data_IF_728726190896
#
_entry.id   IF_728726190896
#
_cell.length_a   1.000
_cell.length_b   1.000
_cell.length_c   1.000
_cell.angle_alpha   90.00
_cell.angle_beta   90.00
_cell.angle_gamma   90.00
#
_symmetry.space_group_name_H-M   'P 1'
#
loop_
_entity.id
_entity.type
_entity.pdbx_description
1 polymer ?
#
# COMPACT_ATOMS: atom_id res chain seq x y z
N UNK A 1 6.24 -14.97 -29.57
CA UNK A 1 7.04 -16.07 -29.30
C UNK A 1 8.12 -14.89 -29.73
N UNK A 2 8.97 -14.29 -30.95
CA UNK A 2 10.01 -13.99 -31.88
C UNK A 2 10.39 -12.98 -31.09
N UNK A 3 9.60 -11.87 -30.44
CA UNK A 3 9.50 -10.58 -29.62
C UNK A 3 10.61 -10.82 -28.10
N UNK A 4 10.05 -12.18 -27.80
CA UNK A 4 10.86 -12.35 -26.29
C UNK A 4 11.50 -13.25 -26.24
N UNK A 5 12.25 -13.75 -27.61
CA UNK A 5 13.25 -14.37 -27.95
C UNK A 5 14.21 -13.16 -28.18
N UNK A 6 13.80 -12.18 -29.46
CA UNK A 6 14.77 -11.09 -29.19
C UNK A 6 15.49 -10.18 -28.31
N UNK A 7 14.12 -10.15 -27.14
CA UNK A 7 14.71 -9.54 -25.99
C UNK A 7 15.43 -10.69 -24.86
N UNK A 8 15.12 -11.99 -24.83
CA UNK A 8 15.37 -12.56 -23.31
C UNK A 8 16.34 -13.82 -24.26
N UNK A 9 16.11 -14.60 -25.80
CA UNK A 9 17.02 -15.72 -25.99
C UNK A 9 18.74 -15.97 -25.89
N UNK A 10 19.41 -14.47 -25.57
CA UNK A 10 20.70 -14.46 -25.41
C UNK A 10 21.14 -14.38 -24.11
N UNK A 11 20.21 -14.22 -22.97
CA UNK A 11 20.52 -13.91 -21.65
C UNK A 11 20.86 -15.52 -21.33
N UNK A 12 21.93 -15.55 -20.27
CA UNK A 12 21.93 -16.81 -19.20
C UNK A 12 20.98 -16.53 -18.34
N UNK A 13 20.53 -17.87 -17.87
CA UNK A 13 20.23 -17.97 -16.59
C UNK A 13 20.03 -17.04 -15.72
N UNK A 14 21.29 -16.81 -14.76
CA UNK A 14 21.41 -15.85 -14.33
C UNK A 14 21.26 -14.69 -14.20
N UNK A 15 21.26 -14.01 -16.06
CA UNK A 15 20.94 -12.44 -15.91
C UNK A 15 19.23 -12.90 -16.38
N UNK A 16 19.25 -13.47 -16.72
CA UNK A 16 17.61 -13.60 -17.29
C UNK A 16 16.80 -13.49 -15.20
N UNK A 17 17.41 -14.73 -14.95
CA UNK A 17 17.03 -14.00 -12.91
C UNK A 17 17.30 -12.96 -12.65
N UNK A 18 17.81 -11.99 -12.65
CA UNK A 18 18.06 -10.86 -12.46
C UNK A 18 17.43 -10.20 -12.80
N UNK A 19 16.93 -10.17 -14.43
CA UNK A 19 15.97 -9.66 -15.39
C UNK A 19 14.77 -9.46 -14.70
N UNK A 20 14.15 -10.91 -14.32
CA UNK A 20 12.88 -11.00 -13.87
C UNK A 20 12.56 -10.46 -12.12
N UNK A 21 14.23 -11.01 -11.06
CA UNK A 21 13.65 -9.81 -9.62
C UNK A 21 13.69 -8.45 -9.79
N UNK A 22 14.73 -8.18 -10.90
CA UNK A 22 14.03 -6.21 -11.17
C UNK A 22 13.02 -6.09 -11.36
N UNK A 23 12.58 -6.48 -12.01
CA UNK A 23 10.90 -6.41 -12.85
C UNK A 23 9.96 -6.80 -11.95
N UNK A 24 9.79 -7.90 -10.95
CA UNK A 24 8.63 -8.48 -9.84
C UNK A 24 9.56 -9.05 -8.63
N UNK A 25 9.94 -8.02 -7.99
CA UNK A 25 10.48 -8.02 -6.77
C UNK A 25 10.19 -8.98 -5.91
N UNK A 26 8.80 -9.34 -5.89
CA UNK A 26 7.74 -10.47 -5.50
C UNK A 26 8.81 -12.06 -5.30
N UNK A 27 9.20 -12.46 -6.64
CA UNK A 27 9.45 -13.61 -6.45
C UNK A 27 10.56 -13.91 -5.93
N UNK A 28 11.45 -12.90 -5.49
CA UNK A 28 12.51 -13.03 -4.15
C UNK A 28 12.44 -13.64 -3.16
N UNK A 29 10.81 -13.48 -2.59
CA UNK A 29 10.00 -14.08 -2.02
C UNK A 29 10.83 -15.49 -1.31
N UNK A 30 10.95 -16.48 -2.40
CA UNK A 30 11.04 -17.85 -2.49
C UNK A 30 11.89 -18.07 -3.08
N UNK A 31 12.88 -17.30 -3.46
CA UNK A 31 14.54 -17.68 -4.07
C UNK A 31 15.17 -18.71 -3.02
N UNK A 32 15.98 -19.77 -3.70
CA UNK A 32 16.81 -20.22 -2.77
C UNK A 32 18.48 -19.39 -2.89
N UNK A 33 18.47 -18.75 -3.87
CA UNK A 33 19.31 -17.60 -4.32
C UNK A 33 19.36 -16.33 -3.40
N UNK A 34 20.44 -16.74 -2.08
CA UNK A 34 19.97 -15.89 -1.36
C UNK A 34 20.53 -14.52 -1.55
N UNK A 35 22.21 -14.14 -2.29
CA UNK A 35 22.88 -13.67 -2.92
C UNK A 35 21.57 -12.25 -3.80
N UNK A 36 20.74 -13.05 -4.37
CA UNK A 36 19.56 -12.36 -5.53
C UNK A 36 18.58 -11.75 -4.53
N UNK A 37 18.15 -12.37 -3.33
CA UNK A 37 17.35 -11.53 -2.12
C UNK A 37 17.85 -10.39 -1.83
N UNK A 38 19.15 -10.29 -1.45
CA UNK A 38 19.76 -8.90 -1.09
C UNK A 38 19.56 -7.36 -2.31
N UNK A 39 18.78 -7.98 -3.48
CA UNK A 39 19.00 -7.16 -4.81
C UNK A 39 18.63 -5.75 -3.88
N UNK A 40 19.63 -4.45 -3.80
CA UNK A 40 19.25 -3.40 -3.53
C UNK A 40 18.15 -2.86 -4.04
N UNK A 41 16.76 -2.77 -3.11
CA UNK A 41 15.67 -2.22 -3.38
C UNK A 41 15.45 -1.06 -3.79
N UNK A 42 15.02 -0.43 -4.49
CA UNK A 42 14.99 1.57 -3.96
C UNK A 42 14.31 2.01 -2.62
N UNK A 43 14.34 2.70 -2.22
CA UNK A 43 13.83 3.76 -0.59
C UNK A 43 13.59 4.73 -1.66
N UNK A 44 12.21 5.29 -1.65
CA UNK A 44 11.44 6.41 -1.69
C UNK A 44 12.22 7.22 -0.56
N UNK A 45 11.70 8.48 -1.02
CA UNK A 45 11.44 9.91 -0.19
C UNK A 45 10.76 10.02 0.79
N UNK A 46 10.86 10.09 1.78
CA UNK A 46 9.77 10.27 2.96
C UNK A 46 8.64 11.80 2.54
N UNK A 47 7.22 10.48 2.11
CA UNK A 47 6.24 11.45 1.76
C UNK A 47 5.17 10.54 2.26
N UNK A 48 3.73 11.16 2.34
CA UNK A 48 2.36 10.56 2.67
C UNK A 48 1.94 9.88 1.21
N UNK A 49 2.28 8.43 0.95
CA UNK A 49 1.69 7.92 0.60
C UNK A 49 0.66 7.26 0.36
N UNK A 50 -0.20 7.30 -0.36
CA UNK A 50 -1.61 5.88 -0.69
C UNK A 50 -1.46 5.37 -2.07
N UNK A 51 -2.37 4.23 -1.43
CA UNK A 51 -2.38 3.26 -2.33
C UNK A 51 -3.99 2.54 -2.20
N UNK A 52 -4.86 1.89 -2.87
CA UNK A 52 -5.73 1.13 -2.79
C UNK A 52 -5.27 -0.36 -3.55
N UNK A 53 -5.79 -1.32 -3.41
CA UNK A 53 -5.39 -2.33 -4.04
C UNK A 53 -6.64 -3.74 -4.89
N UNK A 54 -7.86 -2.65 -5.09
CA UNK A 54 -8.79 -3.48 -5.25
C UNK A 54 -8.26 -3.47 -7.10
N UNK A 55 -8.69 -4.17 -7.69
CA UNK A 55 -8.08 -4.59 -9.11
C UNK A 55 -7.02 -5.51 -9.59
N UNK A 56 -6.28 -5.32 -7.91
CA UNK A 56 -4.66 -6.31 -8.30
C UNK A 56 -4.79 -7.14 -7.19
N UNK A 57 -4.13 -8.57 -8.13
CA UNK A 57 -3.91 -9.38 -6.98
C UNK A 57 -2.10 -8.87 -6.01
N UNK A 58 -2.30 -9.89 -5.37
CA UNK A 58 -1.20 -9.34 -3.65
C UNK A 58 -0.10 -9.55 -4.22
N UNK A 59 0.48 -10.27 -5.48
CA UNK A 59 1.86 -10.42 -6.12
C UNK A 59 2.10 -8.95 -6.40
N UNK A 60 1.10 -8.69 -7.44
CA UNK A 60 1.23 -7.21 -7.95
C UNK A 60 1.08 -5.97 -7.60
N UNK A 61 0.31 -6.02 -6.31
CA UNK A 61 -0.03 -5.31 -5.04
C UNK A 61 1.32 -4.80 -4.29
N UNK A 62 2.39 -6.04 -3.76
CA UNK A 62 3.70 -5.72 -3.53
C UNK A 62 4.55 -5.38 -4.03
N UNK A 63 4.64 -6.04 -5.44
CA UNK A 63 5.47 -5.51 -6.81
C UNK A 63 5.52 -3.76 -6.59
N UNK A 64 3.96 -3.44 -6.53
CA UNK A 64 3.82 -1.78 -6.54
C UNK A 64 4.82 -1.04 -5.51
N UNK A 65 4.38 -1.45 -3.92
CA UNK A 65 5.16 -1.64 -3.21
C UNK A 65 7.13 -1.09 -2.91
N UNK A 66 7.21 -2.44 -3.32
CA UNK A 66 8.62 -2.76 -3.58
C UNK A 66 9.58 -2.18 -4.61
N UNK A 67 8.87 -1.69 -5.89
CA UNK A 67 9.38 -1.28 -6.72
C UNK A 67 9.33 0.52 -6.21
N UNK A 68 8.28 0.93 -5.60
CA UNK A 68 8.29 1.96 -5.14
C UNK A 68 9.16 2.78 -4.16
N UNK A 69 9.89 2.09 -3.39
CA UNK A 69 10.79 1.87 -2.77
C UNK A 69 10.15 1.93 -1.19
N UNK A 70 8.60 1.49 -0.55
CA UNK A 70 7.97 1.79 0.18
C UNK A 70 8.50 0.71 1.38
N UNK A 71 8.48 1.44 2.93
CA UNK A 71 9.29 0.69 3.96
C UNK A 71 7.92 -0.09 5.07
N UNK A 72 7.36 0.95 4.42
CA UNK A 72 5.99 0.40 6.07
C UNK A 72 5.00 0.72 4.89
N UNK A 73 3.65 -0.49 5.62
CA UNK A 73 2.24 -0.66 4.69
C UNK A 73 1.39 -0.42 5.94
N UNK A 74 0.68 0.96 6.24
CA UNK A 74 0.07 1.72 7.32
C UNK A 74 -1.85 1.22 6.46
N UNK A 75 -1.85 0.40 7.46
CA UNK A 75 -3.28 -0.11 6.54
C UNK A 75 -4.37 0.54 7.58
N UNK A 76 -5.19 1.30 6.47
CA UNK A 76 -6.49 2.28 7.55
C UNK A 76 -7.63 1.51 7.26
N UNK A 77 -7.82 0.21 6.93
CA UNK A 77 -9.40 -0.15 6.78
C UNK A 77 -9.73 -0.43 8.53
N UNK A 78 -10.68 -0.06 8.50
CA UNK A 78 -11.91 -0.14 10.09
C UNK A 78 -11.22 -1.33 10.09
N UNK A 79 -12.02 -2.62 9.33
CA UNK A 79 -12.01 -3.63 9.60
C UNK A 79 -11.19 -4.34 8.94
N UNK A 80 -9.89 -5.26 8.36
CA UNK A 80 -9.03 -5.62 7.23
C UNK A 80 -9.21 -7.26 6.92
N UNK A 81 -10.80 -7.71 7.13
CA UNK A 81 -11.18 -8.82 6.52
C UNK A 81 -11.38 -8.50 4.93
N UNK A 82 -10.74 -9.41 3.97
CA UNK A 82 -10.88 -9.47 3.09
C UNK A 82 -11.11 -10.99 2.59
N UNK A 83 -11.95 -10.91 0.81
CA UNK A 83 -12.04 -12.51 0.30
C UNK A 83 -10.89 -12.30 -0.70
N UNK A 84 -10.30 -11.67 -0.58
CA UNK A 84 -9.33 -11.34 -1.94
C UNK A 84 -8.10 -12.36 -1.22
N UNK A 85 -7.15 -13.01 -2.05
CA UNK A 85 -6.59 -13.86 -1.57
C UNK A 85 -5.23 -12.64 -1.49
N UNK A 86 -4.88 -12.92 -0.15
CA UNK A 86 -3.86 -12.07 0.04
C UNK A 86 -3.77 -10.74 0.71
N UNK A 87 -5.18 -10.24 0.98
CA UNK A 87 -5.41 -8.94 1.46
C UNK A 87 -5.84 -9.17 3.26
N UNK A 88 -6.31 -10.46 3.64
CA UNK A 88 -6.36 -10.47 4.88
C UNK A 88 -5.52 -10.35 5.48
N UNK A 89 -6.25 -9.17 7.23
CA UNK A 89 -4.69 -8.49 7.93
C UNK A 89 -3.53 -9.93 7.96
N UNK A 90 -4.08 -11.02 7.96
CA UNK A 90 -2.72 -11.86 9.07
C UNK A 90 -2.12 -12.57 7.66
N UNK A 91 -2.88 -12.47 6.10
CA UNK A 91 -1.72 -13.14 5.32
C UNK A 91 -1.01 -11.90 5.05
N UNK A 92 -1.27 -10.62 4.74
CA UNK A 92 -0.55 -9.60 4.35
C UNK A 92 0.09 -8.95 5.28
N UNK A 93 -0.02 -8.88 6.48
CA UNK A 93 1.28 -8.70 7.38
C UNK A 93 2.38 -10.10 7.48
N UNK A 94 2.10 -11.47 7.32
CA UNK A 94 2.85 -12.29 6.86
C UNK A 94 3.57 -12.38 5.65
N UNK A 95 3.69 -11.71 5.10
CA UNK A 95 4.06 -11.65 3.39
C UNK A 95 4.58 -10.07 3.56
N UNK A 96 4.23 -8.74 4.09
CA UNK A 96 5.02 -7.42 4.32
C UNK A 96 6.63 -8.04 5.14
N UNK A 97 6.03 -9.17 6.55
CA UNK A 97 7.34 -9.32 6.67
C UNK A 97 8.73 -9.73 6.32
N UNK A 98 8.14 -11.06 5.50
CA UNK A 98 8.90 -11.91 4.71
C UNK A 98 9.54 -11.04 3.49
N UNK A 99 9.09 -9.96 3.16
CA UNK A 99 9.43 -8.27 1.88
C UNK A 99 9.99 -7.95 2.76
N UNK A 100 10.27 -7.90 4.21
CA UNK A 100 11.12 -6.62 5.21
C UNK A 100 10.39 -5.44 5.10
N UNK A 101 8.58 -5.20 4.77
CA UNK A 101 7.90 -4.20 4.90
C UNK A 101 7.16 -4.02 6.08
N UNK A 102 7.35 -3.08 6.54
CA UNK A 102 6.87 -3.07 8.49
C UNK A 102 5.36 -3.15 8.08
N UNK A 103 4.16 -3.79 8.82
CA UNK A 103 2.77 -3.40 8.63
C UNK A 103 2.43 -2.70 10.42
N UNK A 104 1.62 -1.50 10.04
CA UNK A 104 0.94 -1.56 11.14
C UNK A 104 -0.32 -1.56 10.86
N UNK A 105 -1.38 -1.47 11.65
CA UNK A 105 -2.70 -1.39 11.23
C UNK A 105 -3.45 -0.47 12.89
N UNK A 106 -4.44 0.57 12.01
CA UNK A 106 -4.45 1.99 12.20
C UNK A 106 -5.75 1.66 12.03
N UNK A 107 -7.22 0.81 13.01
CA UNK A 107 -8.53 1.04 12.94
C UNK A 107 -9.11 2.38 13.52
N UNK A 108 -8.89 2.75 14.23
CA UNK A 108 -9.66 3.66 14.55
C UNK A 108 -9.70 5.13 13.34
N UNK A 109 -8.86 4.78 12.03
CA UNK A 109 -8.59 6.06 10.91
C UNK A 109 -9.61 5.51 10.06
N UNK A 110 -10.24 4.32 9.99
CA UNK A 110 -10.99 3.82 8.75
C UNK A 110 -12.45 3.80 9.37
N UNK A 111 -12.87 3.76 8.42
CA UNK A 111 -14.73 3.77 8.54
C UNK A 111 -15.50 2.55 8.23
N UNK A 112 -16.41 2.11 9.25
CA UNK A 112 -17.11 1.12 9.72
C UNK A 112 -17.86 0.79 8.66
N UNK A 113 -18.09 -0.74 8.25
CA UNK A 113 -18.86 -0.99 7.13
C UNK A 113 -20.31 -0.57 6.97
N UNK A 114 -20.89 -0.32 8.46
CA UNK A 114 -22.28 0.25 8.84
C UNK A 114 -22.28 1.68 7.69
N UNK A 115 -21.35 2.43 8.03
CA UNK A 115 -21.53 3.86 7.68
C UNK A 115 -21.08 3.51 6.03
N UNK A 116 -21.01 2.31 5.47
CA UNK A 116 -20.72 2.41 3.89
C UNK A 116 -21.34 1.23 3.28
N UNK A 117 -22.90 1.22 3.91
CA UNK A 117 -23.93 0.59 3.54
C UNK A 117 -24.48 1.48 2.88
N UNK A 118 -25.62 1.00 1.70
CA UNK A 118 -26.27 1.57 0.68
C UNK A 118 -25.73 2.65 -0.29
N UNK A 119 -24.28 3.14 -0.29
CA UNK A 119 -23.98 3.82 -1.23
C UNK A 119 -23.81 3.68 -2.78
N UNK A 120 -24.39 4.22 -3.50
CA UNK A 120 -25.12 3.94 -4.50
C UNK A 120 -24.30 5.23 -5.86
N UNK A 121 -24.57 6.61 -5.36
CA UNK A 121 -23.70 7.88 -6.02
C UNK A 121 -22.64 8.27 -5.33
N UNK A 122 -22.04 9.24 -6.26
CA UNK A 122 -20.87 10.01 -5.98
C UNK A 122 -21.46 11.17 -4.70
N UNK A 123 -22.54 11.59 -4.79
CA UNK A 123 -22.88 12.31 -3.81
C UNK A 123 -22.92 11.48 -2.52
N UNK A 124 -23.29 10.03 -2.30
CA UNK A 124 -23.24 9.70 -0.88
C UNK A 124 -21.97 9.24 -0.59
N UNK A 125 -20.74 9.33 -1.53
CA UNK A 125 -19.42 8.98 -0.86
C UNK A 125 -19.06 10.21 -0.16
N UNK A 126 -19.53 11.67 -0.50
CA UNK A 126 -19.22 13.07 -0.65
C UNK A 126 -19.48 13.14 0.67
N UNK A 127 -20.87 12.94 1.03
CA UNK A 127 -21.71 12.90 2.61
C UNK A 127 -21.24 12.04 3.43
N UNK A 128 -20.61 10.65 2.76
CA UNK A 128 -19.68 10.01 3.48
C UNK A 128 -18.76 9.77 4.42
N UNK A 129 -18.11 11.21 3.36
CA UNK A 129 -16.36 11.55 3.43
C UNK A 129 -16.68 13.04 4.19
N UNK A 130 -17.76 14.27 4.54
CA UNK A 130 -17.80 15.15 5.13
C UNK A 130 -18.37 15.06 6.45
N UNK A 131 -18.93 13.70 7.17
CA UNK A 131 -19.10 12.70 8.07
C UNK A 131 -17.94 12.48 8.51
N UNK A 132 -16.95 11.92 8.25
CA UNK A 132 -16.04 11.30 8.15
C UNK A 132 -14.95 12.33 9.06
N UNK A 133 -14.44 13.47 8.13
CA UNK A 133 -14.12 14.76 8.59
C UNK A 133 -14.41 15.03 9.66
N UNK A 134 -15.93 15.34 9.66
CA UNK A 134 -16.53 15.92 11.40
C UNK A 134 -15.81 14.94 12.22
N UNK A 135 -16.95 13.62 12.17
CA UNK A 135 -17.20 12.95 13.05
C UNK A 135 -15.89 11.99 13.77
N UNK A 136 -14.82 11.40 13.22
CA UNK A 136 -13.90 10.48 12.57
C UNK A 136 -12.13 11.44 13.03
N UNK A 137 -12.14 12.35 12.16
CA UNK A 137 -10.57 13.20 12.14
C UNK A 137 -10.00 13.69 13.17
N UNK A 138 -11.18 14.61 13.56
CA UNK A 138 -10.89 15.25 15.09
C UNK A 138 -10.96 14.52 16.29
N UNK A 139 -11.64 13.48 16.46
CA UNK A 139 -11.61 12.57 17.84
C UNK A 139 -10.13 11.70 17.69
N UNK A 140 -9.77 11.35 16.29
CA UNK A 140 -8.63 10.68 16.24
C UNK A 140 -7.03 11.10 15.73
N UNK A 141 -7.20 12.49 16.06
CA UNK A 141 -5.79 13.62 15.97
C UNK A 141 -4.29 12.75 16.51
N UNK A 142 -4.78 12.22 17.50
CA UNK A 142 -3.54 11.38 18.60
C UNK A 142 -2.82 10.22 17.49
N UNK A 143 -4.30 9.49 16.84
CA UNK A 143 -3.28 8.46 15.83
C UNK A 143 -3.29 8.93 14.83
N UNK A 144 -3.51 10.42 14.40
CA UNK A 144 -2.85 10.66 13.11
C UNK A 144 -1.80 11.20 13.14
N UNK A 145 -1.39 12.10 14.61
CA UNK A 145 -0.09 12.05 14.84
C UNK A 145 0.81 11.55 14.81
N UNK A 146 0.78 9.98 15.18
CA UNK A 146 1.73 9.27 15.32
C UNK A 146 1.75 8.44 13.83
N UNK A 147 0.49 8.17 12.92
CA UNK A 147 1.05 8.05 11.22
C UNK A 147 2.02 9.59 10.76
N UNK A 148 1.65 10.20 10.92
CA UNK A 148 2.42 12.01 10.81
C UNK A 148 4.04 11.45 11.37
N UNK A 149 4.37 11.04 12.64
CA UNK A 149 5.61 10.53 12.57
C UNK A 149 5.89 9.15 12.31
N UNK A 150 5.34 8.18 12.26
CA UNK A 150 5.61 6.92 10.94
C UNK A 150 5.85 7.83 9.33
N UNK A 151 5.02 8.44 8.76
CA UNK A 151 6.04 8.79 7.18
C UNK A 151 6.56 9.33 7.11
N UNK A 152 7.28 10.27 8.64
CA UNK A 152 8.60 11.19 8.45
C UNK A 152 9.77 10.39 8.82
N UNK A 153 9.91 9.38 9.56
CA UNK A 153 10.25 8.11 10.08
C UNK A 153 10.85 7.52 8.50
N UNK A 154 9.87 6.87 7.74
CA UNK A 154 10.36 5.90 7.04
C UNK A 154 9.04 5.81 5.66
N UNK A 155 9.61 5.79 4.33
CA UNK A 155 8.52 6.09 3.48
C UNK A 155 7.30 4.70 3.46
N UNK A 156 6.09 5.30 3.90
CA UNK A 156 5.21 4.84 4.25
C UNK A 156 4.16 4.97 3.12
N UNK A 157 3.44 3.85 3.07
CA UNK A 157 2.10 3.71 2.09
C UNK A 157 0.92 3.61 3.21
N UNK A 158 -0.31 4.78 3.13
CA UNK A 158 -1.57 4.48 3.67
C UNK A 158 -2.59 3.32 2.78
N UNK A 159 -2.91 2.21 3.33
CA UNK A 159 -3.69 1.46 2.18
C UNK A 159 -4.95 1.42 2.74
N UNK A 160 -5.90 1.34 1.80
CA UNK A 160 -7.33 0.60 1.94
C UNK A 160 -7.88 -0.14 0.78
N UNK A 161 -8.89 -0.07 0.86
CA UNK A 161 -9.63 -1.08 -0.53
C UNK A 161 -9.28 -0.49 -2.02
N UNK A 162 -10.69 0.38 -2.08
CA UNK A 162 -10.66 0.71 -3.14
C UNK A 162 -9.60 1.67 -3.79
N UNK A 163 -9.45 1.42 -5.30
CA UNK A 163 -8.60 1.57 -6.22
C UNK A 163 -8.33 3.00 -6.51
N UNK A 164 -10.06 4.02 -6.92
CA UNK A 164 -10.24 5.36 -6.77
C UNK A 164 -9.59 6.32 -6.07
N UNK A 165 -9.35 7.24 -6.07
CA UNK A 165 -8.81 7.70 -4.31
C UNK A 165 -9.93 8.73 -4.02
N UNK A 166 -10.93 8.89 -5.06
CA UNK A 166 -12.14 9.96 -4.92
C UNK A 166 -13.07 8.82 -4.20
N UNK A 167 -13.13 7.70 -4.34
CA UNK A 167 -14.34 6.96 -3.89
C UNK A 167 -13.37 6.44 -2.43
N UNK A 168 -12.46 6.86 -1.67
CA UNK A 168 -11.91 6.28 -0.56
C UNK A 168 -11.45 7.38 0.51
N UNK A 169 -11.69 6.95 1.54
CA UNK A 169 -11.26 8.05 2.51
C UNK A 169 -9.86 8.33 2.66
N UNK A 170 -9.49 7.57 2.74
CA UNK A 170 -7.62 7.42 2.52
C UNK A 170 -7.24 8.89 2.12
N UNK A 171 -7.55 9.53 1.16
CA UNK A 171 -7.07 10.98 0.55
C UNK A 171 -7.66 11.52 1.44
N UNK A 172 -8.81 11.77 2.16
CA UNK A 172 -9.15 12.28 3.38
C UNK A 172 -7.93 12.52 4.59
N UNK A 173 -7.86 11.03 5.16
CA UNK A 173 -7.14 10.81 5.72
C UNK A 173 -5.41 11.38 5.56
N UNK A 174 -5.21 10.94 4.29
CA UNK A 174 -3.83 11.69 4.20
C UNK A 174 -3.28 12.89 4.04
N UNK A 175 -5.00 14.12 3.27
CA UNK A 175 -4.61 15.37 3.54
C UNK A 175 -4.31 16.07 5.06
N UNK A 176 -5.05 15.42 5.64
CA UNK A 176 -5.23 15.07 7.50
C UNK A 176 -3.64 15.28 7.83
N UNK A 177 -2.65 14.18 7.64
CA UNK A 177 -1.66 13.32 7.80
C UNK A 177 -0.57 14.38 7.75
N UNK A 178 -0.72 14.80 6.01
CA UNK A 178 0.01 15.65 5.17
C UNK A 178 0.19 17.13 6.37
N UNK A 179 -1.22 17.68 6.69
CA UNK A 179 -1.13 18.97 7.45
C UNK A 179 0.07 18.48 8.86
N UNK A 180 0.15 17.70 9.46
CA UNK A 180 0.84 17.20 10.48
C UNK A 180 2.36 17.13 10.32
N UNK A 181 2.93 16.22 9.25
CA UNK A 181 3.89 15.80 9.02
C UNK A 181 4.93 17.19 7.50
N UNK A 182 3.46 17.91 7.33
CA UNK A 182 4.60 19.00 6.36
C UNK A 182 5.09 18.22 5.30
N UNK A 183 4.49 16.92 4.64
CA UNK A 183 4.86 16.02 3.74
C UNK A 183 4.05 16.30 2.48
N UNK A 184 4.48 15.72 1.06
CA UNK A 184 3.35 16.09 -0.10
C UNK A 184 2.69 14.50 0.08
N UNK A 185 1.25 14.20 -0.47
CA UNK A 185 0.53 13.68 -0.82
C UNK A 185 0.87 12.88 -2.12
N UNK A 186 1.76 11.43 -2.45
CA UNK A 186 1.48 11.06 -3.18
C UNK A 186 0.29 9.57 -3.83
N UNK A 187 0.22 9.36 -4.78
CA UNK A 187 -0.96 8.04 -4.72
C UNK A 187 -0.09 7.15 -5.68
N UNK A 188 0.35 6.20 -5.21
CA UNK A 188 0.95 4.81 -5.74
C UNK A 188 -0.42 4.06 -7.01
#
# INVERSE_FOLDING_TARGET
IDRVWECYGRLSTGALLDAVYARYPWFTLNSDQEERRATKRPIARCAVYTSGYEGLQVEGFLDLLLRSGIKRLVDVRNNPVSRRYGFHKSTLLKLCDRLSIEYRHEPQVGISSEWRAGLTSQADYERLFDRYEREILPVQTATIRGIATLVKDAPSVLVCQEFDPSCCHRTRLARRVAQFSGLPVQDL
#
